data_IF_624587117290
#
_entry.id   IF_624587117290
#
_cell.length_a   1.000
_cell.length_b   1.000
_cell.length_c   1.000
_cell.angle_alpha   90.00
_cell.angle_beta   90.00
_cell.angle_gamma   90.00
#
_symmetry.space_group_name_H-M   'P 1'
#
loop_
_entity.id
_entity.type
_entity.pdbx_description
1 polymer ?
#
# COMPACT_ATOMS: atom_id res chain seq x y z
N UNK A 1 -10.55 3.56 27.64
CA UNK A 1 -11.11 4.90 27.84
C UNK A 1 -11.89 5.59 27.06
N UNK A 2 -10.83 6.16 26.08
CA UNK A 2 -11.11 7.32 25.21
C UNK A 2 -12.73 6.93 24.06
N UNK A 3 -13.15 5.41 23.88
CA UNK A 3 -14.52 5.58 23.04
C UNK A 3 -15.45 6.05 24.33
N UNK A 4 -15.42 5.55 25.42
CA UNK A 4 -16.35 5.93 26.39
C UNK A 4 -16.29 7.23 26.89
N UNK A 5 -15.14 7.96 27.14
CA UNK A 5 -15.01 9.65 27.32
C UNK A 5 -16.16 10.11 26.09
N UNK A 6 -15.52 9.52 24.54
CA UNK A 6 -16.42 10.04 23.30
C UNK A 6 -17.40 9.75 23.02
N UNK A 7 -18.23 8.84 24.08
CA UNK A 7 -19.40 8.71 23.56
C UNK A 7 -19.88 7.71 22.36
N UNK A 8 -18.80 7.25 21.84
CA UNK A 8 -19.03 6.35 20.42
C UNK A 8 -18.56 5.21 20.83
N UNK A 9 -19.54 4.02 20.20
CA UNK A 9 -18.94 2.69 20.17
C UNK A 9 -17.63 2.67 19.53
N UNK A 10 -17.38 1.01 20.57
CA UNK A 10 -15.96 0.86 20.13
C UNK A 10 -16.14 0.11 18.84
N UNK A 11 -14.77 1.12 18.02
CA UNK A 11 -14.52 0.64 16.86
C UNK A 11 -13.32 -0.43 16.40
N UNK A 12 -13.36 -1.05 15.36
CA UNK A 12 -12.00 -2.07 15.22
C UNK A 12 -10.85 -1.31 14.57
N UNK A 13 -10.93 -0.03 13.93
CA UNK A 13 -9.75 0.87 13.93
C UNK A 13 -9.85 2.02 13.87
N UNK A 14 -9.15 2.66 14.39
CA UNK A 14 -9.32 4.56 14.48
C UNK A 14 -7.74 4.81 13.17
N UNK A 15 -7.99 5.50 12.83
CA UNK A 15 -7.21 6.35 11.70
C UNK A 15 -7.44 7.82 11.66
N UNK A 16 -6.30 8.49 11.40
CA UNK A 16 -6.38 10.34 11.34
C UNK A 16 -6.49 10.88 9.88
N UNK A 17 -7.33 11.84 9.87
CA UNK A 17 -7.00 12.48 8.42
C UNK A 17 -6.07 14.09 8.66
N UNK A 18 -5.54 14.71 7.95
CA UNK A 18 -5.49 15.52 8.01
C UNK A 18 -6.17 16.59 7.13
N UNK A 19 -6.61 17.85 7.69
CA UNK A 19 -7.54 18.49 7.76
C UNK A 19 -6.94 19.99 7.73
N UNK A 20 -7.96 20.50 6.65
CA UNK A 20 -7.68 22.02 6.99
C UNK A 20 -8.57 22.83 7.93
N UNK A 21 -8.38 24.12 8.42
CA UNK A 21 -9.21 24.61 9.40
C UNK A 21 -10.66 24.92 9.34
N UNK A 22 -10.96 24.90 7.86
CA UNK A 22 -12.48 24.96 7.31
C UNK A 22 -13.25 23.61 7.37
N UNK A 23 -12.51 22.58 7.70
CA UNK A 23 -13.16 21.52 7.63
C UNK A 23 -13.09 20.61 8.59
N UNK A 24 -13.58 21.23 9.89
CA UNK A 24 -13.40 20.70 10.88
C UNK A 24 -14.47 20.01 11.34
N UNK A 25 -14.23 19.04 11.77
CA UNK A 25 -15.63 18.30 12.34
C UNK A 25 -16.29 17.98 13.86
N UNK A 26 -16.95 17.89 13.94
CA UNK A 26 -17.80 17.80 15.55
C UNK A 26 -17.50 16.33 15.52
N UNK A 27 -17.25 15.77 16.89
CA UNK A 27 -16.66 14.52 17.55
C UNK A 27 -17.75 14.13 17.40
N UNK A 28 -18.11 12.82 16.71
CA UNK A 28 -19.65 11.98 17.08
C UNK A 28 -20.47 12.03 16.37
N UNK A 29 -20.24 12.68 14.82
CA UNK A 29 -20.91 12.60 13.57
C UNK A 29 -20.80 11.30 12.83
N UNK A 30 -21.78 10.66 12.31
CA UNK A 30 -21.99 9.83 11.65
C UNK A 30 -21.60 10.58 10.02
N UNK A 31 -20.86 9.68 9.44
CA UNK A 31 -20.61 9.88 7.74
C UNK A 31 -21.59 9.00 7.03
N UNK A 32 -22.42 9.75 6.37
CA UNK A 32 -23.19 9.24 5.61
C UNK A 32 -22.42 8.92 3.57
N UNK A 33 -21.81 8.30 3.10
CA UNK A 33 -21.25 8.39 1.60
C UNK A 33 -21.33 9.55 0.58
N UNK A 34 -23.17 9.71 0.84
CA UNK A 34 -23.18 10.89 -0.19
C UNK A 34 -23.23 11.83 0.68
N UNK A 35 -23.02 12.49 1.51
CA UNK A 35 -22.72 13.88 2.35
C UNK A 35 -21.50 14.07 1.92
N UNK A 36 -19.97 12.73 0.96
CA UNK A 36 -18.79 13.56 1.02
C UNK A 36 -18.26 12.86 -0.35
N UNK A 37 -19.16 12.88 -1.30
CA UNK A 37 -18.36 11.69 -2.70
C UNK A 37 -19.33 12.68 -3.70
N UNK A 38 -18.56 13.27 -4.24
CA UNK A 38 -19.43 13.21 -5.90
C UNK A 38 -19.45 12.48 -6.87
N UNK A 39 -20.07 12.16 -7.69
CA UNK A 39 -19.90 11.06 -8.51
C UNK A 39 -18.53 11.75 -9.57
N UNK A 40 -17.95 11.01 -10.09
CA UNK A 40 -16.65 11.74 -10.77
C UNK A 40 -15.64 12.41 -10.17
N UNK A 41 -15.44 11.91 -8.72
CA UNK A 41 -14.21 12.81 -7.95
C UNK A 41 -12.96 11.76 -8.63
N UNK A 42 -12.14 12.29 -8.33
CA UNK A 42 -10.77 11.65 -8.03
C UNK A 42 -10.47 11.49 -6.22
N UNK A 43 -10.09 9.89 -6.33
CA UNK A 43 -9.93 10.10 -4.97
C UNK A 43 -8.18 9.59 -4.47
N UNK A 44 -7.55 9.04 -3.31
CA UNK A 44 -6.80 9.04 -3.17
C UNK A 44 -6.79 8.01 -2.27
N UNK A 45 -6.45 6.54 -2.38
CA UNK A 45 -6.60 5.57 -1.68
C UNK A 45 -5.60 5.03 -1.05
N UNK A 46 -5.77 5.00 -0.22
CA UNK A 46 -3.97 4.55 0.85
C UNK A 46 -4.62 3.43 1.49
N UNK A 47 -3.70 2.77 0.79
CA UNK A 47 -3.76 0.80 1.67
C UNK A 47 -2.55 -0.12 1.28
N UNK A 48 -2.22 -1.08 2.58
CA UNK A 48 -1.19 -2.18 2.67
C UNK A 48 -1.51 -2.95 1.37
N UNK A 49 -0.49 -2.99 0.60
CA UNK A 49 -0.14 -4.12 -0.40
C UNK A 49 -0.34 -5.19 0.42
N UNK A 50 -0.52 -6.44 -0.73
CA UNK A 50 -0.46 -8.13 -0.28
C UNK A 50 1.05 -8.03 0.31
N UNK A 51 1.41 -8.42 1.50
CA UNK A 51 2.49 -9.10 1.80
C UNK A 51 2.82 -9.93 1.11
N UNK A 52 4.21 -10.72 0.34
CA UNK A 52 4.34 -11.80 -0.45
C UNK A 52 5.49 -12.48 0.50
N UNK A 53 5.82 -11.92 2.00
CA UNK A 53 6.99 -12.55 2.62
C UNK A 53 8.17 -12.46 2.17
N UNK A 54 9.39 -13.06 2.22
CA UNK A 54 10.45 -13.07 1.90
C UNK A 54 10.73 -13.46 1.02
N UNK A 55 11.03 -12.58 0.21
CA UNK A 55 10.88 -13.12 -1.20
C UNK A 55 12.92 -12.70 -2.35
N UNK A 56 13.16 -13.84 -3.04
CA UNK A 56 14.21 -13.30 -3.79
C UNK A 56 13.94 -12.71 -4.62
N UNK A 57 15.50 -12.00 -5.12
CA UNK A 57 15.80 -10.79 -6.08
C UNK A 57 14.98 -10.69 -7.11
N UNK A 58 14.81 -11.90 -7.62
CA UNK A 58 14.45 -12.28 -8.89
C UNK A 58 12.88 -11.29 -8.89
N UNK A 59 11.95 -12.09 -7.98
CA UNK A 59 10.82 -11.87 -7.46
C UNK A 59 10.52 -10.03 -7.10
N UNK A 60 11.76 -9.75 -6.30
CA UNK A 60 11.08 -8.62 -6.29
C UNK A 60 11.94 -7.47 -6.57
N UNK A 61 13.20 -7.39 -7.57
CA UNK A 61 13.35 -6.27 -8.47
C UNK A 61 13.49 -6.46 -9.90
N UNK A 62 13.21 -7.83 -9.88
CA UNK A 62 12.90 -8.34 -11.62
C UNK A 62 14.55 -8.45 -12.41
N UNK A 63 15.30 -8.92 -11.48
CA UNK A 63 16.76 -9.50 -12.19
C UNK A 63 16.33 -10.67 -13.23
N UNK A 64 16.83 -10.33 -14.31
CA UNK A 64 17.15 -12.11 -14.85
C UNK A 64 17.69 -13.19 -14.51
N UNK A 65 18.12 -12.94 -13.43
CA UNK A 65 19.24 -14.11 -13.12
C UNK A 65 20.41 -14.84 -14.14
N UNK A 66 20.95 -15.89 -14.35
CA UNK A 66 21.78 -16.48 -14.75
C UNK A 66 21.03 -17.36 -15.81
N UNK A 67 22.15 -17.90 -16.72
CA UNK A 67 21.50 -19.12 -17.98
C UNK A 67 21.44 -20.93 -16.96
N UNK A 68 20.06 -21.40 -17.64
CA UNK A 68 19.89 -22.89 -16.85
C UNK A 68 20.79 -23.68 -17.22
N UNK A 69 21.86 -23.58 -18.21
CA UNK A 69 22.35 -24.72 -19.20
C UNK A 69 23.76 -23.53 -18.85
N UNK A 70 24.86 -24.91 -19.86
CA UNK A 70 25.83 -24.22 -20.11
C UNK A 70 27.04 -24.67 -18.51
N UNK A 71 26.81 -25.24 -18.00
CA UNK A 71 27.81 -25.50 -16.50
C UNK A 71 27.74 -24.39 -15.29
N UNK A 72 26.47 -23.94 -15.62
CA UNK A 72 26.06 -22.94 -14.31
C UNK A 72 26.21 -23.83 -13.28
N UNK A 73 26.32 -23.31 -12.00
CA UNK A 73 26.10 -24.36 -10.57
C UNK A 73 26.06 -23.59 -9.19
N UNK A 74 24.75 -23.76 -9.16
CA UNK A 74 23.73 -23.11 -8.01
C UNK A 74 23.45 -21.76 -8.05
N UNK A 75 24.19 -21.28 -9.16
CA UNK A 75 23.69 -19.31 -9.71
C UNK A 75 22.51 -19.06 -10.18
N UNK A 76 21.36 -19.82 -10.93
CA UNK A 76 20.37 -19.46 -11.93
C UNK A 76 19.95 -18.71 -10.89
N UNK A 77 19.45 -18.07 -9.79
CA UNK A 77 18.61 -17.06 -9.44
C UNK A 77 19.45 -16.13 -8.23
N UNK A 78 20.91 -16.33 -8.27
CA UNK A 78 21.82 -15.50 -7.11
C UNK A 78 21.54 -13.85 -8.23
N UNK A 79 21.83 -12.97 -7.50
CA UNK A 79 21.54 -11.49 -8.16
C UNK A 79 23.35 -11.33 -8.75
N UNK A 80 24.42 -11.57 -8.71
CA UNK A 80 25.23 -11.66 -9.66
C UNK A 80 26.17 -11.03 -8.54
N UNK A 81 27.40 -10.36 -9.00
CA UNK A 81 28.08 -9.00 -9.03
C UNK A 81 27.13 -8.06 -8.45
N UNK A 82 27.41 -7.06 -7.34
CA UNK A 82 26.39 -6.36 -6.54
C UNK A 82 27.24 -4.48 -6.78
N UNK A 83 28.97 -4.95 -6.72
CA UNK A 83 29.49 -3.80 -6.68
C UNK A 83 30.89 -3.83 -7.78
N UNK A 84 31.37 -2.84 -7.73
CA UNK A 84 32.86 -2.82 -8.14
C UNK A 84 34.45 -2.57 -6.97
N UNK A 85 35.28 -2.87 -7.07
CA UNK A 85 36.29 -2.89 -6.11
C UNK A 85 36.64 -1.52 -5.87
N UNK A 86 36.00 -0.47 -6.81
CA UNK A 86 36.97 0.88 -6.93
C UNK A 86 35.88 1.76 -6.39
N UNK A 87 34.47 1.55 -6.26
CA UNK A 87 33.43 3.31 -6.00
C UNK A 87 33.35 2.47 -4.35
N UNK A 88 33.23 3.70 -3.42
CA UNK A 88 33.00 4.11 -2.18
C UNK A 88 31.54 4.30 -2.93
N UNK A 89 30.23 2.94 -3.18
CA UNK A 89 29.35 3.47 -3.30
C UNK A 89 28.92 4.26 -1.88
N UNK A 90 28.55 5.12 -2.10
CA UNK A 90 27.37 5.29 -0.66
C UNK A 90 26.68 4.36 -0.21
N UNK A 91 27.02 3.91 1.35
CA UNK A 91 26.53 2.40 1.90
C UNK A 91 24.92 2.33 1.42
N UNK A 92 24.08 3.06 1.06
CA UNK A 92 23.20 3.10 1.18
C UNK A 92 22.34 2.10 -0.16
N UNK A 93 22.92 2.19 -1.45
CA UNK A 93 22.56 2.16 -2.70
C UNK A 93 22.88 0.43 -2.91
N UNK A 94 24.04 -0.45 -2.63
CA UNK A 94 24.24 -1.48 -2.63
C UNK A 94 23.29 -2.19 -1.77
N UNK A 95 23.32 -2.12 -0.49
CA UNK A 95 22.18 -2.50 0.72
C UNK A 95 21.02 -2.70 0.23
N UNK A 96 20.44 -1.80 -0.64
CA UNK A 96 18.57 -1.81 -1.03
C UNK A 96 18.52 -2.91 -1.51
N UNK A 97 19.14 -2.72 -2.80
CA UNK A 97 19.06 -3.63 -4.01
C UNK A 97 19.45 -5.24 -3.44
N UNK A 98 20.23 -4.97 -2.24
CA UNK A 98 20.80 -6.77 -1.62
C UNK A 98 19.14 -7.17 -0.60
N UNK A 99 18.70 -5.99 -0.15
CA UNK A 99 17.58 -6.81 0.74
C UNK A 99 16.65 -7.69 0.34
N UNK A 100 16.66 -8.64 0.72
CA UNK A 100 15.85 -9.98 0.60
C UNK A 100 14.64 -9.33 1.96
N UNK A 101 13.49 -9.20 2.19
CA UNK A 101 12.42 -8.90 3.14
C UNK A 101 10.99 -8.10 2.40
N UNK A 102 10.40 -8.02 3.50
CA UNK A 102 8.74 -7.74 3.64
C UNK A 102 8.93 -6.66 2.26
N UNK A 103 7.96 -7.25 1.56
CA UNK A 103 7.67 -6.40 0.36
C UNK A 103 6.46 -5.46 0.22
N UNK A 104 5.87 -5.43 1.43
CA UNK A 104 4.47 -5.03 2.08
C UNK A 104 4.88 -3.13 2.65
N UNK A 105 4.37 -2.26 1.11
CA UNK A 105 4.30 -0.62 1.67
C UNK A 105 3.14 -0.20 1.10
N UNK A 106 3.18 1.17 2.21
CA UNK A 106 1.66 1.82 1.61
C UNK A 106 1.38 2.28 0.48
N UNK A 107 0.47 1.73 -0.62
CA UNK A 107 0.80 2.51 -1.59
C UNK A 107 -0.71 3.03 -1.76
N UNK A 108 -0.36 4.26 -2.41
CA UNK A 108 -1.18 5.47 -2.88
C UNK A 108 -1.92 5.65 -4.52
N UNK A 109 -2.50 4.95 -4.47
CA UNK A 109 -3.46 5.43 -5.86
C UNK A 109 -4.52 6.12 -5.68
N UNK A 110 -4.58 6.89 -6.95
CA UNK A 110 -5.81 7.94 -7.68
C UNK A 110 -6.54 6.57 -8.04
N UNK A 111 -7.75 6.77 -7.86
CA UNK A 111 -8.89 6.03 -8.03
C UNK A 111 -10.26 7.18 -8.50
N UNK A 112 -11.04 6.86 -9.40
CA UNK A 112 -11.99 7.56 -10.16
C UNK A 112 -13.43 6.57 -9.57
N UNK A 113 -14.41 7.43 -9.07
CA UNK A 113 -15.71 6.95 -8.94
C UNK A 113 -16.24 6.77 -9.61
N UNK A 114 -16.89 5.71 -10.01
CA UNK A 114 -17.89 5.50 -11.17
C UNK A 114 -19.27 5.95 -10.63
N UNK A 115 -19.89 5.17 -9.44
CA UNK A 115 -21.07 4.82 -8.89
C UNK A 115 -21.05 4.56 -7.28
N UNK A 116 -22.34 4.91 -6.77
CA UNK A 116 -22.23 5.19 -5.81
C UNK A 116 -23.38 4.26 -4.76
N UNK A 117 -23.72 3.60 -4.10
CA UNK A 117 -24.76 2.80 -4.08
C UNK A 117 -25.31 3.23 -2.32
N UNK A 118 -26.14 4.29 -1.98
CA UNK A 118 -26.38 4.47 -0.95
C UNK A 118 -27.42 3.74 0.31
N UNK A 119 -28.11 2.42 -0.27
CA UNK A 119 -28.74 1.48 0.70
C UNK A 119 -27.83 0.40 1.07
N UNK A 120 -26.64 0.20 0.24
CA UNK A 120 -25.63 -0.70 0.84
C UNK A 120 -24.59 0.33 1.44
N UNK A 121 -24.19 0.87 1.21
CA UNK A 121 -22.95 1.52 1.45
C UNK A 121 -21.62 1.10 0.52
N UNK A 122 -21.75 0.94 -0.82
CA UNK A 122 -20.95 0.82 -1.64
C UNK A 122 -20.20 1.49 -2.71
N UNK A 123 -19.08 1.71 -2.50
CA UNK A 123 -18.36 2.56 -3.77
C UNK A 123 -18.11 1.41 -4.58
N UNK A 124 -18.14 2.45 -6.32
CA UNK A 124 -17.88 1.50 -7.52
C UNK A 124 -16.35 2.68 -7.89
N UNK A 125 -14.80 1.86 -7.61
CA UNK A 125 -13.83 2.73 -7.77
C UNK A 125 -13.49 2.02 -8.82
N UNK A 126 -13.16 2.80 -10.32
CA UNK A 126 -12.14 2.49 -11.72
C UNK A 126 -10.74 2.10 -11.06
N UNK A 127 -10.55 0.38 -11.27
CA UNK A 127 -9.02 -0.12 -11.65
C UNK A 127 -8.71 -0.93 -10.57
N UNK A 128 -8.03 -1.12 -9.99
CA UNK A 128 -7.17 -1.50 -8.88
C UNK A 128 -6.71 -1.39 -7.83
N UNK A 129 -7.70 -1.55 -6.67
CA UNK A 129 -7.47 -1.50 -5.17
C UNK A 129 -6.27 -2.22 -5.07
N UNK A 130 -4.94 -2.23 -3.86
CA UNK A 130 -4.03 -2.55 -3.89
C UNK A 130 -4.28 -3.38 -2.31
N UNK A 131 -4.50 -4.66 -2.09
CA UNK A 131 -4.64 -5.09 -0.92
C UNK A 131 -5.40 -6.35 -1.24
N UNK A 132 -5.61 -7.57 0.10
CA UNK A 132 -6.51 -8.66 0.03
C UNK A 132 -7.64 -8.15 -0.24
N UNK A 133 -8.98 -9.18 -0.80
CA UNK A 133 -10.56 -9.02 -0.03
C UNK A 133 -10.56 -8.34 1.36
N UNK A 134 -11.21 -8.05 2.02
CA UNK A 134 -11.68 -7.46 3.33
C UNK A 134 -10.73 -6.44 3.85
N UNK A 135 -9.42 -6.46 2.99
CA UNK A 135 -8.61 -5.06 3.72
C UNK A 135 -9.16 -4.18 4.40
N UNK A 136 -9.24 -3.35 5.03
CA UNK A 136 -9.04 -1.49 5.62
C UNK A 136 -8.73 -1.27 4.94
N UNK A 137 -9.28 -0.04 3.88
CA UNK A 137 -8.92 0.92 3.42
C UNK A 137 -9.05 2.39 3.59
N UNK A 138 -8.29 3.25 3.62
CA UNK A 138 -8.38 4.70 4.13
C UNK A 138 -8.92 5.67 2.54
N UNK A 139 -9.75 5.63 2.31
CA UNK A 139 -10.27 6.87 1.58
C UNK A 139 -10.11 8.26 1.70
#
# INVERSE_FOLDING_TARGET
EIFREAGVPRKQKVTTFNVTDDAIIKPGNFFELLSIMCIVCFLIIFVFRIGKGFQGVVKRWGFKGQPASHGQTKTHRRPGAISTNSIFLPQGISSQLLSLGFAGLLFVKLGIVWRINTKHDIIYVNGSVPGHTNCLVKV
#
